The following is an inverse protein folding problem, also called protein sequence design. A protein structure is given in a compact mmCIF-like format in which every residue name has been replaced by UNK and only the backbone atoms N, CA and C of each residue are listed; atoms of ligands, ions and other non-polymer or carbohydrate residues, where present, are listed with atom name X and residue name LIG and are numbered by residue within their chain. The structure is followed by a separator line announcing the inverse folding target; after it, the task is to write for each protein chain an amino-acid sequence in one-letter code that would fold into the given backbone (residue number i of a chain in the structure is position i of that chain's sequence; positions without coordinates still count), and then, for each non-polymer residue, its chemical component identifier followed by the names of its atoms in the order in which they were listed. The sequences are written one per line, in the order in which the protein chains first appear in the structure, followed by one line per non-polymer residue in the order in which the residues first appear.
data_IF_879405393374
#
_entry.id   IF_879405393374
#
_cell.length_a   1.000
_cell.length_b   1.000
_cell.length_c   1.000
_cell.angle_alpha   90.00
_cell.angle_beta   90.00
_cell.angle_gamma   90.00
#
_symmetry.space_group_name_H-M   'P 1'
#
loop_
_entity.id
_entity.type
_entity.pdbx_description
1 polymer ?
#
# COMPACT_ATOMS: atom_id res chain seq x y z
N UNK A 1 11.05 40.34 -1.10
CA UNK A 1 11.27 38.72 -1.31
C UNK A 1 10.42 37.47 -0.82
N UNK A 2 10.17 36.85 -1.14
CA UNK A 2 9.06 36.12 -1.01
C UNK A 2 9.68 35.10 0.00
N UNK A 3 9.50 35.01 1.64
CA UNK A 3 9.98 33.93 2.83
C UNK A 3 9.31 32.60 2.34
N UNK A 4 10.38 32.07 1.94
CA UNK A 4 10.11 30.25 1.96
C UNK A 4 8.73 29.98 2.82
N UNK A 5 8.23 28.92 2.75
CA UNK A 5 7.32 28.57 3.75
C UNK A 5 6.82 26.91 3.30
N UNK A 6 6.77 26.27 4.70
CA UNK A 6 6.96 25.00 4.48
C UNK A 6 7.16 24.57 2.79
N UNK A 7 8.64 24.08 2.84
CA UNK A 7 9.91 23.52 2.48
C UNK A 7 11.02 23.10 3.03
N UNK A 8 11.82 22.00 2.13
CA UNK A 8 12.99 22.00 2.72
C UNK A 8 14.11 22.17 1.88
N UNK A 9 15.28 23.44 2.29
CA UNK A 9 16.27 23.24 1.61
C UNK A 9 17.34 22.58 2.12
N UNK A 10 18.37 21.84 0.98
CA UNK A 10 19.61 21.17 1.39
C UNK A 10 20.85 22.68 1.78
N UNK A 11 21.59 22.40 2.46
CA UNK A 11 22.60 22.81 2.91
C UNK A 11 24.23 22.27 3.07
N UNK A 12 24.61 21.88 2.40
CA UNK A 12 25.24 20.43 2.55
C UNK A 12 25.21 19.00 3.16
N UNK A 13 25.67 18.85 4.21
CA UNK A 13 25.20 17.73 4.91
C UNK A 13 23.87 18.02 6.07
N UNK A 14 23.31 19.36 5.64
CA UNK A 14 22.19 19.99 6.47
C UNK A 14 21.27 20.50 5.92
N UNK A 15 19.90 19.99 6.65
CA UNK A 15 18.29 20.70 5.69
C UNK A 15 18.20 21.92 6.96
N UNK A 16 17.47 22.81 5.95
CA UNK A 16 16.68 23.79 6.72
C UNK A 16 15.03 23.71 6.82
N UNK A 17 14.17 23.63 7.02
CA UNK A 17 13.10 23.19 7.52
C UNK A 17 12.29 24.29 7.86
N UNK A 18 11.71 25.01 6.77
CA UNK A 18 11.07 26.36 6.47
C UNK A 18 9.79 26.11 7.22
N UNK A 19 8.87 26.28 8.51
CA UNK A 19 8.19 26.38 8.54
C UNK A 19 7.28 27.94 9.29
N UNK A 20 5.95 27.82 8.57
CA UNK A 20 5.66 29.39 8.54
C UNK A 20 6.57 30.25 8.34
N UNK A 21 7.65 30.17 7.85
CA UNK A 21 9.26 31.26 7.20
C UNK A 21 9.77 31.51 8.63
N UNK A 22 9.85 30.59 9.93
CA UNK A 22 11.06 30.51 10.79
C UNK A 22 11.65 28.98 9.73
N UNK A 23 12.97 28.94 9.77
CA UNK A 23 13.96 28.02 9.18
C UNK A 23 14.59 27.13 10.53
N UNK A 24 14.00 25.86 10.77
CA UNK A 24 15.07 24.80 11.56
C UNK A 24 15.93 24.26 11.03
N UNK A 25 17.42 24.37 11.70
CA UNK A 25 18.36 23.24 10.80
C UNK A 25 18.29 22.19 11.70
N UNK A 26 18.56 20.98 10.55
CA UNK A 26 18.39 19.35 11.03
C UNK A 26 19.29 18.95 10.30
N UNK A 27 20.12 17.64 10.81
CA UNK A 27 20.70 17.19 10.06
C UNK A 27 19.95 16.23 9.17
N UNK A 28 20.95 15.71 7.94
CA UNK A 28 19.87 14.96 6.76
C UNK A 28 19.50 13.52 7.40
N UNK A 29 20.44 13.16 8.18
CA UNK A 29 20.45 12.00 9.02
C UNK A 29 19.16 11.60 10.01
N UNK A 30 18.54 12.56 10.37
CA UNK A 30 17.75 12.43 10.77
C UNK A 30 15.96 12.69 10.23
N UNK A 31 16.00 13.87 9.14
CA UNK A 31 15.34 13.16 8.43
C UNK A 31 15.10 11.69 7.54
N UNK A 32 16.43 11.61 7.13
CA UNK A 32 16.16 9.92 6.53
C UNK A 32 15.79 8.75 7.79
N UNK A 33 16.41 9.35 9.21
CA UNK A 33 15.79 8.22 10.21
C UNK A 33 14.38 8.27 10.48
N UNK A 34 13.75 9.47 10.12
CA UNK A 34 12.17 9.62 10.81
C UNK A 34 11.78 8.80 9.55
N UNK A 35 12.29 8.75 8.09
CA UNK A 35 11.12 8.14 6.83
C UNK A 35 11.48 6.65 7.37
N UNK A 36 13.13 5.95 7.66
CA UNK A 36 12.71 4.90 7.81
C UNK A 36 12.19 3.93 8.69
N UNK A 37 12.53 5.07 10.23
CA UNK A 37 11.26 4.48 11.03
C UNK A 37 9.35 4.65 11.32
N UNK A 38 9.43 5.29 10.41
CA UNK A 38 8.17 5.55 10.15
C UNK A 38 7.36 4.66 9.05
N UNK A 39 8.07 4.74 8.02
CA UNK A 39 7.44 3.91 6.86
C UNK A 39 7.16 4.91 6.16
N UNK A 40 6.34 6.52 6.27
CA UNK A 40 5.16 6.96 5.66
C UNK A 40 6.07 8.65 5.77
N UNK A 41 5.40 8.55 4.65
CA UNK A 41 5.42 10.14 4.15
C UNK A 41 4.68 11.38 4.98
N UNK A 42 3.93 10.50 5.81
CA UNK A 42 2.16 11.23 5.58
C UNK A 42 2.75 11.73 7.55
N UNK A 43 3.44 11.02 8.13
CA UNK A 43 4.40 11.14 9.29
C UNK A 43 5.33 11.59 9.51
N UNK A 44 6.58 11.88 8.02
CA UNK A 44 7.83 12.55 7.65
C UNK A 44 7.45 14.04 7.83
N UNK A 45 6.24 14.00 6.89
CA UNK A 45 5.59 15.56 6.41
C UNK A 45 4.91 16.57 7.91
N UNK A 46 4.83 15.74 8.89
CA UNK A 46 4.22 16.23 10.46
C UNK A 46 5.34 16.46 10.67
N UNK A 47 6.65 16.10 10.99
CA UNK A 47 7.67 16.20 11.77
C UNK A 47 8.28 17.05 10.63
N UNK A 48 8.65 17.42 9.71
CA UNK A 48 9.12 18.06 8.39
C UNK A 48 8.39 18.93 7.49
N UNK A 49 7.82 20.17 7.67
CA UNK A 49 6.33 20.47 6.43
C UNK A 49 6.97 20.80 5.49
N UNK A 50 6.74 19.93 4.18
CA UNK A 50 7.34 20.28 2.81
C UNK A 50 6.12 20.08 2.22
N UNK A 51 6.58 20.37 1.17
CA UNK A 51 5.44 19.61 -0.20
C UNK A 51 6.06 18.10 -0.37
N UNK A 52 4.98 17.49 -0.95
CA UNK A 52 5.49 15.89 -0.91
C UNK A 52 6.43 15.82 -2.30
N UNK A 53 6.95 16.79 -3.08
CA UNK A 53 7.93 16.88 -4.32
C UNK A 53 8.82 17.11 -3.65
N UNK A 54 8.82 18.21 -2.92
CA UNK A 54 10.20 18.58 -1.94
C UNK A 54 10.66 17.42 -1.02
N UNK A 55 9.96 16.57 -0.41
CA UNK A 55 10.41 15.64 0.49
C UNK A 55 11.27 14.67 -0.07
N UNK A 56 9.71 14.04 -1.52
CA UNK A 56 10.93 13.27 -2.19
C UNK A 56 12.32 13.75 -2.75
N UNK A 57 12.26 14.98 -3.47
CA UNK A 57 13.20 15.38 -3.65
C UNK A 57 14.50 15.35 -2.75
N UNK A 58 14.04 15.75 -1.38
CA UNK A 58 15.17 15.70 -0.65
C UNK A 58 15.64 14.28 -0.49
N UNK A 59 14.58 13.43 -0.09
CA UNK A 59 14.81 12.15 0.18
C UNK A 59 15.75 11.36 -1.10
N UNK A 60 15.55 11.41 -2.01
CA UNK A 60 16.72 11.37 -3.48
C UNK A 60 17.75 11.57 -3.32
N UNK A 61 17.59 12.75 -3.26
CA UNK A 61 18.99 13.31 -2.65
C UNK A 61 20.06 13.03 -1.68
N UNK A 62 19.55 12.68 -0.42
CA UNK A 62 20.49 12.13 0.51
C UNK A 62 20.36 10.34 0.01
N UNK A 63 19.88 9.57 -1.15
CA UNK A 63 19.79 8.50 -1.73
C UNK A 63 18.96 7.56 -0.62
N UNK A 64 17.73 8.00 -0.38
CA UNK A 64 16.69 7.27 -0.19
C UNK A 64 16.00 6.96 -1.04
N UNK A 65 15.40 5.83 -1.64
CA UNK A 65 15.18 5.28 -2.42
C UNK A 65 13.26 5.11 -2.42
N UNK A 66 12.41 6.06 -2.43
CA UNK A 66 10.70 6.00 -2.29
C UNK A 66 10.72 4.87 -2.71
N UNK A 67 10.76 4.82 -4.26
CA UNK A 67 10.10 3.83 -5.21
C UNK A 67 10.25 2.06 -4.70
N UNK A 68 11.55 2.14 -4.27
CA UNK A 68 12.10 0.71 -3.06
C UNK A 68 10.97 0.64 -2.34
N UNK A 69 10.56 1.94 -1.68
CA UNK A 69 9.89 1.24 -0.14
C UNK A 69 8.78 1.11 -0.25
N UNK A 70 8.20 1.72 -1.81
CA UNK A 70 6.59 1.36 -2.01
C UNK A 70 6.71 -0.03 -2.59
N UNK A 71 7.82 -0.83 -3.55
CA UNK A 71 7.51 -1.88 -4.14
C UNK A 71 8.21 -2.99 -2.75
N UNK A 72 8.24 -2.73 -1.72
CA UNK A 72 8.56 -3.66 -0.52
C UNK A 72 7.27 -3.96 -0.18
N UNK A 73 6.87 -2.42 -0.01
CA UNK A 73 5.35 -2.38 0.71
C UNK A 73 4.38 -2.97 -0.10
N UNK A 74 4.10 -3.09 -1.52
CA UNK A 74 3.54 -3.55 -2.48
C UNK A 74 3.70 -4.86 -2.41
N UNK A 75 5.06 -5.53 -2.03
CA UNK A 75 4.94 -7.03 -1.64
C UNK A 75 4.94 -7.54 -0.22
N UNK A 76 4.48 -6.92 0.64
CA UNK A 76 4.24 -6.76 1.90
C UNK A 76 2.48 -7.20 1.02
N UNK A 77 2.06 -6.78 0.50
CA UNK A 77 0.44 -7.17 0.34
C UNK A 77 -0.53 -6.06 0.44
N UNK A 78 0.06 -4.52 0.93
CA UNK A 78 -0.22 -3.56 1.26
C UNK A 78 -1.67 -2.83 0.19
N UNK A 79 -2.52 -2.57 0.31
CA UNK A 79 -3.92 -2.64 -0.75
C UNK A 79 -3.00 -0.69 -0.70
N UNK A 80 -3.34 -0.03 -2.39
CA UNK A 80 -3.22 1.08 -2.37
C UNK A 80 -4.14 1.86 -1.90
N UNK A 81 -5.60 1.96 -0.95
CA UNK A 81 -6.09 2.42 -0.17
C UNK A 81 -4.52 2.88 0.75
N UNK A 82 -4.67 1.50 1.53
CA UNK A 82 -3.88 1.57 3.14
C UNK A 82 -2.65 1.98 3.07
N UNK A 83 -1.67 2.16 1.25
CA UNK A 83 -0.40 2.83 1.13
C UNK A 83 -0.57 4.66 1.32
N UNK A 84 -2.19 4.97 0.22
CA UNK A 84 -2.15 6.07 0.26
C UNK A 84 -2.83 7.03 1.76
N UNK A 85 -3.30 5.89 2.43
CA UNK A 85 -3.34 7.09 3.92
C UNK A 85 -2.31 6.83 4.44
N UNK A 86 -1.08 5.58 4.44
CA UNK A 86 -0.05 5.40 4.96
C UNK A 86 0.75 6.75 4.45
N UNK A 87 0.58 7.01 3.43
CA UNK A 87 1.87 8.32 3.06
C UNK A 87 0.62 9.64 2.67
N UNK A 88 -0.17 9.47 2.80
CA UNK A 88 -1.08 10.75 2.91
C UNK A 88 -1.36 11.17 1.40
N UNK A 89 -1.39 10.42 0.65
CA UNK A 89 -1.49 10.62 -0.63
C UNK A 89 -2.74 10.44 -1.74
N UNK A 90 -2.84 10.15 -2.23
CA UNK A 90 -4.07 10.17 -3.44
C UNK A 90 -3.93 8.45 -3.73
N UNK A 91 -5.06 7.40 -3.53
CA UNK A 91 -4.83 6.08 -4.15
C UNK A 91 -5.02 6.10 -5.57
N UNK A 92 -4.87 7.49 -6.45
CA UNK A 92 -4.93 6.86 -7.78
C UNK A 92 -3.14 7.48 -7.98
N UNK A 93 -2.61 8.33 -6.80
CA UNK A 93 -1.19 8.40 -7.44
C UNK A 93 -0.21 6.92 -6.77
N UNK A 94 -0.98 6.44 -5.69
CA UNK A 94 0.15 5.17 -5.29
C UNK A 94 -0.47 3.96 -6.63
N UNK A 95 -1.83 4.00 -6.99
CA UNK A 95 -1.68 2.82 -7.88
C UNK A 95 -0.97 3.53 -9.70
N UNK A 96 -0.61 4.05 -9.87
CA UNK A 96 0.14 4.67 -10.86
C UNK A 96 1.20 4.24 -10.67
N UNK A 97 2.34 4.47 -9.19
CA UNK A 97 3.28 4.22 -8.69
C UNK A 97 3.30 2.97 -9.17
N UNK A 98 2.24 1.91 -8.57
CA UNK A 98 2.58 0.55 -9.02
C UNK A 98 2.66 0.09 -10.12
N UNK A 99 2.29 0.54 -11.23
CA UNK A 99 2.17 0.64 -12.49
C UNK A 99 3.40 0.64 -12.87
N UNK A 100 4.00 1.87 -12.89
CA UNK A 100 5.49 2.50 -13.26
C UNK A 100 6.35 1.60 -12.60
N UNK A 101 6.15 0.82 -10.92
CA UNK A 101 7.17 -0.22 -10.66
C UNK A 101 6.80 -1.50 -11.41
N UNK A 102 5.73 -1.85 -12.20
CA UNK A 102 5.82 -3.62 -13.16
C UNK A 102 4.94 -4.06 -11.81
N UNK A 103 5.10 -3.79 -10.62
CA UNK A 103 3.81 -4.51 -9.57
C UNK A 103 2.49 -4.23 -9.54
N UNK A 104 2.31 -4.41 -11.21
CA UNK A 104 0.41 -4.24 -11.39
C UNK A 104 -0.25 -5.14 -10.50
N UNK A 105 -1.25 -4.55 -10.00
CA UNK A 105 -2.35 -5.15 -8.86
C UNK A 105 -2.38 -5.87 -9.75
N UNK A 106 -2.23 -7.54 -9.14
CA UNK A 106 -2.86 -8.59 -9.66
C UNK A 106 -4.51 -8.20 -9.60
N UNK A 107 -5.04 -8.78 -10.42
CA UNK A 107 -6.88 -8.38 -10.23
C UNK A 107 -6.97 -9.62 -9.73
N UNK A 108 -7.48 -9.23 -7.77
CA UNK A 108 -8.19 -10.54 -7.27
C UNK A 108 -7.40 -11.64 -6.82
N UNK A 109 -6.49 -11.90 -6.89
CA UNK A 109 -5.51 -13.18 -7.16
C UNK A 109 -5.18 -13.19 -5.20
N UNK A 110 -6.04 -13.87 -4.59
CA UNK A 110 -5.20 -14.23 -3.19
C UNK A 110 -3.53 -14.72 -3.12
N UNK A 111 -3.09 -13.97 -2.27
CA UNK A 111 -1.93 -14.17 -1.83
C UNK A 111 -1.71 -15.77 -1.95
N UNK A 112 -2.70 -16.83 -1.50
CA UNK A 112 -2.30 -17.93 -1.20
C UNK A 112 -2.59 -18.80 -2.77
N UNK A 113 -2.28 -19.28 -3.11
CA UNK A 113 -2.55 -19.90 -4.49
C UNK A 113 -3.01 -21.28 -4.17
N UNK A 114 -4.44 -21.30 -3.68
CA UNK A 114 -5.29 -22.00 -3.22
C UNK A 114 -5.67 -22.96 -4.12
N UNK A 115 -5.75 -23.91 -3.73
CA UNK A 115 -6.00 -25.21 -5.32
C UNK A 115 -7.71 -25.17 -5.55
N UNK A 116 -8.02 -24.95 -6.44
CA UNK A 116 -9.77 -25.04 -6.63
C UNK A 116 -10.62 -25.94 -6.10
N UNK A 117 -9.75 -27.52 -6.18
CA UNK A 117 -10.58 -28.61 -5.13
C UNK A 117 -10.40 -27.79 -3.63
N UNK A 118 -9.26 -27.80 -2.75
CA UNK A 118 -9.40 -27.04 -1.53
C UNK A 118 -10.80 -26.11 -1.54
N UNK A 119 -10.89 -24.54 -2.44
CA UNK A 119 -11.96 -24.02 -2.07
C UNK A 119 -13.13 -24.60 -2.23
N UNK A 120 -13.39 -25.82 -3.56
CA UNK A 120 -14.56 -26.95 -3.30
C UNK A 120 -14.93 -27.50 -2.00
N UNK A 121 -13.69 -27.79 -1.67
CA UNK A 121 -14.07 -28.87 -0.11
C UNK A 121 -14.06 -28.11 1.15
N UNK A 122 -13.75 -27.29 1.18
CA UNK A 122 -14.21 -25.95 1.80
C UNK A 122 -15.78 -25.53 1.66
N UNK A 123 -16.20 -25.71 1.13
CA UNK A 123 -17.58 -24.92 0.53
C UNK A 123 -18.54 -26.31 0.73
N UNK A 124 -18.10 -27.05 0.41
CA UNK A 124 -19.12 -28.67 0.44
C UNK A 124 -18.91 -28.91 1.95
N UNK A 125 -17.66 -28.82 2.68
CA UNK A 125 -17.73 -29.46 3.76
C UNK A 125 -18.59 -27.87 4.95
N UNK A 126 -18.15 -26.83 4.81
CA UNK A 126 -19.10 -26.03 5.38
C UNK A 126 -20.69 -25.42 5.05
N UNK A 127 -20.84 -26.04 4.16
CA UNK A 127 -21.94 -25.55 3.56
C UNK A 127 -22.97 -24.30 2.84
N UNK A 128 -21.43 -22.96 3.23
CA UNK A 128 -21.42 -22.30 3.04
C UNK A 128 -21.00 -21.10 2.67
N UNK A 129 -20.61 -20.37 2.17
CA UNK A 129 -19.67 -19.14 1.90
C UNK A 129 -18.88 -18.53 3.00
N UNK A 130 -19.47 -18.20 3.97
CA UNK A 130 -18.73 -17.62 5.24
C UNK A 130 -18.28 -18.65 5.76
N UNK A 131 -18.57 -20.25 6.16
CA UNK A 131 -18.11 -21.23 6.79
C UNK A 131 -16.71 -21.53 5.91
N UNK A 132 -16.98 -21.46 4.67
CA UNK A 132 -15.64 -21.71 4.04
C UNK A 132 -14.79 -20.95 4.02
N UNK A 133 -14.78 -19.31 3.68
CA UNK A 133 -14.09 -18.54 3.76
C UNK A 133 -13.31 -18.49 5.20
N UNK A 134 -13.87 -18.97 6.66
CA UNK A 134 -13.06 -19.36 7.68
C UNK A 134 -12.73 -20.24 7.75
N UNK A 135 -12.81 -21.46 6.96
CA UNK A 135 -12.23 -22.69 6.63
C UNK A 135 -10.33 -22.13 6.39
N UNK A 136 -10.86 -21.46 5.01
CA UNK A 136 -9.54 -20.98 4.14
C UNK A 136 -8.65 -19.45 4.82
N UNK A 137 -9.51 -19.08 6.29
CA UNK A 137 -8.95 -17.65 6.89
C UNK A 137 -9.13 -16.36 5.37
N UNK A 138 -9.84 -16.71 4.49
CA UNK A 138 -10.16 -16.18 3.85
C UNK A 138 -11.30 -14.96 4.19
N UNK A 139 -11.34 -13.33 3.63
CA UNK A 139 -12.68 -12.71 3.25
C UNK A 139 -13.65 -13.49 2.81
N UNK A 140 -15.00 -13.23 2.82
CA UNK A 140 -16.44 -14.18 2.58
C UNK A 140 -16.46 -13.82 1.29
N UNK A 141 -16.28 -12.50 0.64
CA UNK A 141 -16.31 -11.76 -0.80
C UNK A 141 -15.21 -12.55 -1.29
N UNK A 142 -13.88 -12.61 -0.79
CA UNK A 142 -12.94 -13.02 -1.39
C UNK A 142 -12.92 -14.89 -1.96
N UNK A 143 -13.44 -15.28 -0.74
CA UNK A 143 -13.87 -16.84 -0.86
C UNK A 143 -14.92 -16.90 -1.79
N UNK A 144 -15.81 -16.22 -1.94
CA UNK A 144 -17.23 -16.02 -2.75
C UNK A 144 -16.68 -15.96 -4.51
N UNK A 145 -15.41 -15.41 -4.32
CA UNK A 145 -15.37 -14.99 -5.80
C UNK A 145 -14.29 -16.65 -6.52
N UNK A 146 -13.55 -17.01 -5.48
CA UNK A 146 -12.46 -18.41 -5.39
C UNK A 146 -13.31 -19.32 -6.19
N UNK A 147 -14.36 -19.75 -4.93
CA UNK A 147 -15.34 -20.72 -5.55
C UNK A 147 -16.24 -20.90 -6.64
N UNK A 148 -16.57 -19.23 -7.22
CA UNK A 148 -17.58 -19.37 -8.42
C UNK A 148 -16.87 -19.58 -9.16
N UNK A 149 -15.11 -18.85 -9.52
CA UNK A 149 -14.26 -19.67 -10.44
C UNK A 149 -13.48 -20.92 -10.38
N UNK A 150 -13.34 -22.06 -9.14
CA UNK A 150 -13.12 -23.22 -8.92
C UNK A 150 -14.44 -23.63 -9.52
N UNK A 151 -15.71 -23.46 -9.59
CA UNK A 151 -16.19 -24.30 -9.94
C UNK A 151 -16.93 -24.56 -11.31
N UNK A 152 -16.79 -23.17 -12.01
CA UNK A 152 -16.64 -22.89 -13.32
C UNK A 152 -15.65 -23.87 -14.01
N UNK A 153 -14.25 -23.86 -13.46
CA UNK A 153 -13.79 -24.49 -14.09
C UNK A 153 -13.43 -26.33 -13.89
N UNK A 154 -13.86 -26.88 -12.90
CA UNK A 154 -14.27 -27.88 -12.48
C UNK A 154 -15.42 -28.40 -13.18
N UNK A 155 -16.59 -27.66 -13.62
CA UNK A 155 -17.91 -28.18 -14.63
C UNK A 155 -18.77 -28.17 -13.53
N UNK A 156 -18.53 -28.03 -12.03
CA UNK A 156 -19.88 -28.17 -10.58
C UNK A 156 -20.16 -27.27 -11.50
N UNK A 157 -21.64 -27.66 -11.30
CA UNK A 157 -22.99 -26.35 -11.05
C UNK A 157 -22.84 -25.84 -10.15
N UNK A 158 -22.61 -24.70 -10.05
CA UNK A 158 -23.28 -24.00 -8.72
C UNK A 158 -24.83 -24.10 -8.99
N UNK A 159 -25.23 -25.13 -7.71
CA UNK A 159 -26.67 -25.15 -7.60
C UNK A 159 -26.48 -24.20 -6.35
N UNK A 160 -26.91 -22.93 -6.26
CA UNK A 160 -27.00 -22.25 -5.22
C UNK A 160 -27.88 -20.92 -5.35
N UNK A 161 -28.89 -20.94 -6.79
CA UNK A 161 -29.78 -20.36 -6.48
C UNK A 161 -31.29 -21.26 -6.00
N UNK A 162 -31.09 -20.14 -4.44
CA UNK A 162 -32.01 -20.57 -3.21
C UNK A 162 -32.97 -19.86 -2.92
N UNK A 163 -34.10 -19.22 -3.17
CA UNK A 163 -35.12 -17.84 -2.58
C UNK A 163 -35.14 -18.31 -1.02
N UNK A 164 -35.39 -17.13 -0.30
CA UNK A 164 -35.64 -17.29 0.92
C UNK A 164 -35.60 -15.84 1.79
#
# INVERSE_FOLDING_TARGET
MAVPKNCIRIHGEDIIVYSCGEGRIVHHREFLHAMVESRSLAKVKAAFPASRRNLLEVLNTFGFDFDQLLAEQFSEGLTNTNLAETHGVDAKWIAKKRGDLGQASVPGRPAVDIPDEAVIDAYVSAGSYAGGARALKLGSQTFKRLYLLAASRTGQKADGEGEG
#
